data_IF_707828596582
#
_entry.id   IF_707828596582
#
_cell.length_a   1.000
_cell.length_b   1.000
_cell.length_c   1.000
_cell.angle_alpha   90.00
_cell.angle_beta   90.00
_cell.angle_gamma   90.00
#
_symmetry.space_group_name_H-M   'P 1'
#
loop_
_entity.id
_entity.type
_entity.pdbx_description
1 polymer ?
#
# COMPACT_ATOMS: atom_id res chain seq x y z
N UNK A 1 -11.36 -16.99 -17.54
CA UNK A 1 -9.82 -17.26 -17.48
C UNK A 1 -9.53 -15.29 -17.12
N UNK A 2 -9.06 -15.15 -15.72
CA UNK A 2 -8.61 -13.90 -15.59
C UNK A 2 -6.99 -14.08 -15.31
N UNK A 3 -6.24 -12.99 -15.88
CA UNK A 3 -5.17 -12.83 -15.49
C UNK A 3 -4.41 -12.28 -14.77
N UNK A 4 -3.56 -13.63 -13.62
CA UNK A 4 -3.27 -13.05 -12.48
C UNK A 4 -2.22 -12.13 -12.59
N UNK A 5 -1.55 -11.38 -11.42
CA UNK A 5 -0.96 -10.02 -11.41
C UNK A 5 0.54 -11.37 -11.45
N UNK A 6 1.41 -10.97 -12.30
CA UNK A 6 2.70 -11.72 -12.92
C UNK A 6 3.37 -10.26 -12.16
N UNK A 7 4.11 -11.36 -10.71
CA UNK A 7 5.36 -10.59 -10.69
C UNK A 7 6.20 -10.52 -11.29
N UNK A 8 6.69 -9.33 -11.92
CA UNK A 8 7.96 -8.92 -12.25
C UNK A 8 8.67 -8.34 -11.30
N UNK A 9 9.61 -8.82 -11.44
CA UNK A 9 11.29 -8.47 -10.56
C UNK A 9 11.07 -8.39 -9.32
N UNK A 10 11.24 -9.09 -8.65
CA UNK A 10 12.02 -8.61 -7.01
C UNK A 10 10.70 -7.66 -6.21
N UNK A 11 9.83 -7.17 -6.07
CA UNK A 11 9.38 -6.45 -5.17
C UNK A 11 8.04 -5.71 -5.86
N UNK A 12 7.49 -5.81 -6.74
CA UNK A 12 6.54 -5.04 -7.80
C UNK A 12 5.52 -6.29 -7.41
N UNK A 13 4.05 -5.97 -7.23
CA UNK A 13 3.06 -6.32 -7.40
C UNK A 13 1.86 -5.46 -7.83
N UNK A 14 1.44 -6.38 -8.62
CA UNK A 14 -0.26 -6.07 -8.96
C UNK A 14 -1.18 -5.81 -7.34
N UNK A 15 -1.53 -5.00 -7.98
CA UNK A 15 -3.18 -4.79 -7.16
C UNK A 15 -4.14 -4.03 -7.34
N UNK A 16 -5.16 -4.13 -7.13
CA UNK A 16 -6.33 -3.34 -7.00
C UNK A 16 -6.28 -2.21 -6.36
N UNK A 17 -6.13 -0.82 -6.84
CA UNK A 17 -6.41 0.53 -5.90
C UNK A 17 -7.85 1.22 -6.14
N UNK A 18 -8.63 1.28 -4.83
CA UNK A 18 -9.93 2.15 -4.84
C UNK A 18 -9.67 3.71 -5.64
N UNK A 19 -10.29 3.74 -6.81
CA UNK A 19 -10.33 5.16 -7.14
C UNK A 19 -11.10 5.61 -6.49
N UNK A 20 -10.99 7.70 -5.68
CA UNK A 20 -11.51 8.51 -4.91
C UNK A 20 -11.72 9.83 -5.87
N UNK A 21 -11.43 9.29 -7.60
CA UNK A 21 -11.80 10.34 -8.43
C UNK A 21 -12.32 9.58 -9.06
N UNK A 22 -13.90 10.22 -10.04
CA UNK A 22 -15.14 9.97 -10.50
C UNK A 22 -14.12 9.42 -11.82
N UNK A 23 -14.80 8.51 -12.66
CA UNK A 23 -15.60 7.44 -12.04
C UNK A 23 -15.06 6.60 -10.85
N UNK A 24 -15.56 6.42 -9.83
CA UNK A 24 -15.33 5.69 -8.19
C UNK A 24 -15.47 3.79 -8.87
N UNK A 25 -14.38 3.27 -8.64
CA UNK A 25 -13.96 2.13 -9.07
C UNK A 25 -12.60 1.42 -8.55
N UNK A 26 -12.63 0.58 -8.93
CA UNK A 26 -11.08 -0.34 -8.81
C UNK A 26 -10.38 -0.14 -9.93
N UNK A 27 -8.95 -0.21 -9.74
CA UNK A 27 -8.17 0.32 -10.61
C UNK A 27 -6.57 -0.35 -10.33
N UNK A 28 -6.53 -1.14 -11.96
CA UNK A 28 -5.51 -2.26 -11.35
C UNK A 28 -3.98 -1.08 -11.50
N UNK A 29 -3.12 -1.41 -10.74
CA UNK A 29 -1.93 -0.96 -10.30
C UNK A 29 -0.73 -1.33 -9.82
N UNK A 30 0.48 -1.15 -10.31
CA UNK A 30 1.68 -1.72 -9.66
C UNK A 30 2.11 -1.08 -8.65
N UNK A 31 2.46 -1.83 -7.42
CA UNK A 31 2.68 -1.49 -6.24
C UNK A 31 4.17 -1.64 -5.93
N UNK A 32 4.99 -1.18 -5.79
CA UNK A 32 6.88 -1.03 -5.56
C UNK A 32 6.76 -0.52 -3.74
N UNK A 33 7.48 -1.44 -3.44
CA UNK A 33 7.88 -0.77 -2.07
C UNK A 33 9.55 -1.32 -1.48
N UNK A 34 10.00 0.55 -1.75
CA UNK A 34 11.29 0.36 -1.66
C UNK A 34 11.89 0.68 0.43
N UNK A 35 11.98 -0.51 0.68
CA UNK A 35 12.58 -0.29 2.41
C UNK A 35 13.56 0.36 2.49
N UNK A 36 14.46 0.20 1.93
CA UNK A 36 15.71 1.11 2.09
C UNK A 36 15.39 2.59 2.37
N UNK A 37 14.79 2.77 1.47
CA UNK A 37 14.01 4.37 1.67
C UNK A 37 12.88 4.47 2.17
N UNK A 38 12.25 3.46 2.86
CA UNK A 38 10.59 3.64 3.63
C UNK A 38 9.86 4.07 2.44
N UNK A 39 10.09 3.61 0.89
CA UNK A 39 8.99 4.33 0.23
C UNK A 39 7.80 3.54 -0.67
N UNK A 40 6.68 3.90 -0.82
CA UNK A 40 5.85 3.40 -1.56
C UNK A 40 5.39 3.67 -2.90
N UNK A 41 5.55 3.62 -3.94
CA UNK A 41 5.43 3.81 -4.95
C UNK A 41 4.08 2.79 -5.85
N UNK A 42 3.48 3.84 -6.42
CA UNK A 42 2.00 3.13 -6.73
C UNK A 42 1.86 3.32 -8.79
N UNK A 43 2.30 2.56 -9.78
CA UNK A 43 2.19 2.96 -11.09
C UNK A 43 0.93 2.63 -11.83
N UNK A 44 0.63 3.33 -12.91
CA UNK A 44 -0.35 3.29 -13.94
C UNK A 44 -0.44 1.96 -14.63
N UNK A 45 0.76 1.50 -14.78
CA UNK A 45 1.24 0.10 -15.71
C UNK A 45 2.62 -0.46 -15.17
N UNK A 46 3.33 -1.72 -15.70
CA UNK A 46 4.35 -2.02 -15.56
C UNK A 46 5.52 -1.00 -15.61
N UNK A 47 6.59 -0.99 -14.25
CA UNK A 47 7.68 -0.30 -13.66
C UNK A 47 8.53 0.40 -15.10
N UNK A 48 8.29 1.22 -15.46
CA UNK A 48 9.16 1.36 -16.78
C UNK A 48 9.96 3.20 -16.47
N UNK A 49 11.51 3.27 -15.85
CA UNK A 49 11.72 4.76 -15.73
C UNK A 49 10.85 5.79 -15.44
N UNK A 50 9.85 5.84 -14.15
CA UNK A 50 8.63 6.44 -13.96
C UNK A 50 7.71 7.16 -14.57
N UNK A 51 8.09 7.01 -16.27
CA UNK A 51 6.56 6.92 -16.99
C UNK A 51 5.29 6.74 -16.33
N UNK A 52 4.89 5.63 -15.77
CA UNK A 52 4.06 5.03 -14.98
C UNK A 52 3.95 5.36 -13.73
N UNK A 53 4.85 6.34 -13.17
CA UNK A 53 4.38 6.65 -11.70
C UNK A 53 3.66 7.51 -11.30
N UNK A 54 2.53 7.19 -10.58
CA UNK A 54 1.18 7.73 -10.40
C UNK A 54 1.30 9.04 -8.83
N UNK A 55 1.78 7.79 -8.32
CA UNK A 55 2.65 8.88 -6.74
C UNK A 55 3.47 7.95 -5.92
N UNK A 56 4.39 8.92 -4.99
CA UNK A 56 5.23 8.17 -4.25
C UNK A 56 5.13 8.70 -2.60
N UNK A 57 4.79 7.71 -1.65
CA UNK A 57 4.18 7.78 -0.25
C UNK A 57 5.69 7.27 0.41
N UNK A 58 5.29 8.46 1.52
CA UNK A 58 6.55 7.85 2.21
C UNK A 58 5.74 7.41 3.91
N UNK A 59 6.39 6.42 3.87
CA UNK A 59 6.37 4.96 4.97
C UNK A 59 6.52 5.39 6.16
N UNK A 60 7.42 6.02 6.84
CA UNK A 60 7.65 6.75 7.53
C UNK A 60 7.04 7.51 8.73
N UNK A 61 5.78 7.90 7.92
CA UNK A 61 4.60 8.34 8.55
C UNK A 61 3.26 7.63 8.55
N UNK A 62 3.16 6.15 8.02
CA UNK A 62 2.21 5.59 7.90
C UNK A 62 1.11 5.62 9.70
N UNK A 63 -0.27 6.10 9.37
CA UNK A 63 -1.20 5.79 10.28
C UNK A 63 -2.65 5.16 9.77
N UNK A 64 -3.44 4.54 10.52
CA UNK A 64 -4.48 4.02 10.19
C UNK A 64 -4.05 2.58 9.59
N UNK A 65 -3.28 1.43 9.45
CA UNK A 65 -3.02 0.69 9.27
C UNK A 65 -3.70 -0.45 9.38
N UNK A 66 -4.88 -0.69 8.52
CA UNK A 66 -6.09 -1.67 8.78
C UNK A 66 -6.20 -2.35 7.25
N UNK A 67 -6.71 -3.93 8.56
CA UNK A 67 -7.67 -5.18 7.10
C UNK A 67 -8.55 -4.57 6.88
N UNK A 68 -9.37 -4.28 5.84
CA UNK A 68 -10.55 -3.93 5.43
C UNK A 68 -11.25 -5.08 5.50
N UNK A 69 -11.60 -5.19 6.86
CA UNK A 69 -12.87 -6.19 6.83
C UNK A 69 -14.01 -6.22 6.07
N UNK A 70 -14.22 -7.16 5.02
CA UNK A 70 -15.27 -6.79 4.33
C UNK A 70 -17.05 -6.55 4.86
N UNK A 71 -17.20 -5.53 5.58
CA UNK A 71 -18.50 -5.36 6.01
C UNK A 71 -19.63 -5.72 4.49
N UNK A 72 -20.38 -6.76 5.44
CA UNK A 72 -21.30 -7.74 4.62
C UNK A 72 -22.53 -6.81 4.27
N UNK A 73 -22.13 -6.37 2.98
CA UNK A 73 -23.48 -5.31 2.02
C UNK A 73 -22.44 -5.66 0.72
N UNK A 74 -23.94 -6.31 0.26
CA UNK A 74 -23.95 -6.57 -1.32
C UNK A 74 -23.21 -4.95 -2.69
N UNK A 75 -22.17 -5.35 -3.10
CA UNK A 75 -22.18 -5.65 -4.67
C UNK A 75 -20.88 -5.91 -5.21
N UNK A 76 -20.78 -7.31 -5.72
CA UNK A 76 -19.61 -7.27 -6.41
C UNK A 76 -18.40 -7.53 -5.87
N UNK A 77 -17.91 -8.61 -5.64
CA UNK A 77 -16.52 -9.29 -5.55
C UNK A 77 -15.55 -8.62 -5.54
N UNK A 78 -15.21 -7.53 -5.47
CA UNK A 78 -13.84 -6.94 -4.98
C UNK A 78 -13.11 -6.18 -3.53
N UNK A 79 -13.60 -6.95 -2.54
CA UNK A 79 -13.29 -6.94 -1.24
C UNK A 79 -12.51 -8.23 -0.71
N UNK A 80 -12.23 -9.35 -1.11
CA UNK A 80 -11.85 -9.95 -0.79
C UNK A 80 -9.83 -9.56 -0.32
N UNK A 81 -9.20 -9.85 0.75
CA UNK A 81 -7.91 -9.12 0.84
C UNK A 81 -7.38 -7.68 1.10
N UNK A 82 -8.36 -7.06 0.49
CA UNK A 82 -8.34 -5.73 0.76
C UNK A 82 -7.72 -5.13 2.46
N UNK A 83 -7.07 -4.10 2.30
CA UNK A 83 -6.61 -3.38 3.76
C UNK A 83 -6.18 -1.74 2.94
N UNK A 84 -6.74 -1.02 4.21
CA UNK A 84 -6.04 0.43 4.03
C UNK A 84 -5.29 1.17 4.63
N UNK A 85 -4.85 2.10 4.41
CA UNK A 85 -3.62 2.95 5.16
C UNK A 85 -3.27 4.38 5.17
N UNK A 86 -3.34 5.37 5.92
CA UNK A 86 -2.80 6.56 4.97
C UNK A 86 -1.61 6.54 5.31
N UNK A 87 -0.76 7.34 4.48
CA UNK A 87 0.43 7.98 4.87
C UNK A 87 0.26 9.26 3.70
N UNK A 88 1.80 10.17 4.02
CA UNK A 88 1.61 11.31 3.55
C UNK A 88 2.50 10.92 1.86
N UNK A 89 2.37 11.79 0.80
CA UNK A 89 3.04 12.17 -0.22
C UNK A 89 4.43 12.87 0.49
N UNK A 90 5.34 11.55 -0.30
CA UNK A 90 7.02 11.84 -0.42
C UNK A 90 7.33 13.29 -0.96
N UNK A 91 8.04 14.40 -0.55
CA UNK A 91 7.96 14.92 -1.41
C UNK A 91 8.73 15.89 -2.94
N UNK A 92 8.86 14.00 -2.97
CA UNK A 92 9.31 13.70 -4.60
C UNK A 92 8.09 13.03 -5.54
N UNK A 93 7.23 13.15 -5.06
CA UNK A 93 5.62 12.65 -5.93
C UNK A 93 5.38 12.70 -6.59
N UNK A 94 5.14 12.76 -7.41
CA UNK A 94 4.70 13.94 -9.14
C UNK A 94 3.44 14.17 -8.51
N UNK A 95 2.89 15.56 -9.22
CA UNK A 95 1.30 16.30 -8.79
C UNK A 95 0.92 16.03 -7.39
N UNK A 96 1.86 15.72 -6.54
CA UNK A 96 1.02 15.81 -4.64
C UNK A 96 2.39 16.94 -4.14
N UNK A 97 1.69 17.86 -3.45
CA UNK A 97 2.70 18.57 -2.97
C UNK A 97 3.47 17.99 -1.41
N UNK A 98 4.39 17.64 -1.45
CA UNK A 98 4.93 16.72 -0.16
C UNK A 98 4.26 17.11 0.86
N UNK A 99 4.14 16.10 2.09
CA UNK A 99 3.26 16.25 3.13
C UNK A 99 2.04 16.17 3.11
N UNK A 100 1.51 15.76 1.94
CA UNK A 100 0.03 16.04 2.50
C UNK A 100 -0.51 14.54 2.43
N UNK A 101 -1.27 14.06 3.36
CA UNK A 101 -1.91 13.28 4.10
C UNK A 101 -2.63 12.35 2.48
N UNK A 102 -2.74 11.09 2.09
CA UNK A 102 -3.37 10.07 1.17
C UNK A 102 -3.73 8.66 1.66
N UNK A 103 -5.37 8.70 2.14
CA UNK A 103 -5.76 7.82 2.00
C UNK A 103 -5.97 6.30 1.09
N UNK A 104 -5.12 5.11 0.91
CA UNK A 104 -4.95 4.05 0.44
C UNK A 104 -5.96 2.87 0.58
N UNK A 105 -6.89 2.40 -0.40
CA UNK A 105 -7.77 1.21 0.28
C UNK A 105 -7.01 0.39 -1.25
N UNK A 106 -6.48 -0.95 -1.15
CA UNK A 106 -5.62 -1.53 -1.53
C UNK A 106 -6.46 -3.09 -1.50
N UNK A 107 -6.51 -3.90 -2.50
CA UNK A 107 -6.88 -5.28 -2.84
C UNK A 107 -5.50 -5.63 -3.61
N UNK A 108 -4.69 -6.98 -2.42
CA UNK A 108 -4.12 -7.51 -3.72
C UNK A 108 -4.63 -8.90 -3.88
N UNK A 109 -4.52 -9.84 -5.02
CA UNK A 109 -5.15 -10.84 -5.48
C UNK A 109 -5.36 -12.18 -4.75
N UNK A 110 -4.01 -12.10 -3.59
CA UNK A 110 -4.03 -13.69 -2.40
C UNK A 110 -3.67 -12.43 -1.41
N UNK A 111 -4.02 -13.79 -0.35
CA UNK A 111 -4.43 -13.32 0.86
C UNK A 111 -2.49 -12.83 1.65
N UNK A 112 -1.42 -14.19 1.07
CA UNK A 112 -0.48 -13.92 1.26
C UNK A 112 0.37 -12.43 0.87
N UNK A 113 -0.03 -12.03 -0.64
CA UNK A 113 0.77 -10.71 -0.59
C UNK A 113 0.02 -9.47 -0.40
N UNK A 114 -1.06 -9.60 0.77
CA UNK A 114 -2.16 -8.52 1.14
C UNK A 114 -1.18 -8.93 2.76
N UNK A 115 -0.76 -9.72 3.28
CA UNK A 115 -0.04 -10.12 4.46
C UNK A 115 1.24 -9.51 4.34
N UNK A 116 2.15 -10.21 3.20
CA UNK A 116 3.34 -9.31 2.85
C UNK A 116 3.28 -7.96 2.79
N UNK A 117 2.45 -7.16 1.78
CA UNK A 117 2.66 -5.75 1.72
C UNK A 117 2.01 -4.87 3.06
N UNK A 118 1.20 -5.60 3.55
CA UNK A 118 1.33 -4.99 5.02
C UNK A 118 2.09 -4.98 6.27
N UNK A 119 3.17 -6.18 5.93
CA UNK A 119 4.17 -6.66 6.97
C UNK A 119 5.23 -5.13 6.54
N UNK A 120 5.42 -5.42 5.47
CA UNK A 120 6.42 -4.52 4.81
C UNK A 120 6.15 -3.19 4.87
N UNK A 121 4.99 -2.55 4.65
CA UNK A 121 4.47 -0.96 5.09
C UNK A 121 4.64 -0.69 6.46
N UNK A 122 4.45 -1.89 7.33
CA UNK A 122 4.13 -1.89 8.96
C UNK A 122 5.74 -1.89 9.41
N UNK A 123 6.46 -2.37 9.16
CA UNK A 123 8.32 -2.46 9.01
C UNK A 123 8.42 -1.44 9.31
N UNK A 124 8.32 -0.54 7.89
CA UNK A 124 8.60 0.59 7.07
C UNK A 124 8.54 1.78 7.83
N UNK A 125 7.26 1.44 8.63
CA UNK A 125 6.91 2.63 9.71
C UNK A 125 7.73 2.65 11.27
N UNK A 126 7.63 1.12 11.30
CA UNK A 126 8.27 0.92 13.00
C UNK A 126 9.88 1.35 12.82
N UNK A 127 10.37 1.06 12.01
CA UNK A 127 12.38 1.28 11.45
C UNK A 127 12.15 2.61 12.13
N UNK A 128 11.80 3.98 11.60
CA UNK A 128 12.08 5.00 11.96
C UNK A 128 11.88 5.52 13.50
N UNK A 129 11.00 4.66 14.01
CA UNK A 129 10.30 4.75 15.77
C UNK A 129 10.94 4.20 16.78
N UNK A 130 11.73 2.67 16.29
CA UNK A 130 13.18 1.61 16.62
C UNK A 130 14.17 2.75 16.60
N UNK A 131 14.49 3.54 15.34
CA UNK A 131 15.67 4.35 15.63
C UNK A 131 15.60 5.70 16.46
N UNK A 132 14.44 6.36 16.68
CA UNK A 132 14.41 7.45 17.41
C UNK A 132 14.39 7.14 19.07
N UNK A 133 13.72 5.78 19.16
CA UNK A 133 13.51 5.32 20.56
C UNK A 133 13.81 4.13 20.66
N UNK A 134 15.03 3.33 21.34
CA UNK A 134 15.53 2.24 21.66
C UNK A 134 14.52 1.68 22.72
N UNK A 135 13.93 2.79 23.21
CA UNK A 135 13.38 1.77 24.58
C UNK A 135 11.78 1.81 24.62
N UNK A 136 10.95 1.40 23.83
CA UNK A 136 9.76 0.57 23.46
C UNK A 136 9.87 -0.26 22.59
N UNK A 137 10.25 -1.11 22.89
CA UNK A 137 9.56 -2.60 21.97
C UNK A 137 7.78 -2.24 22.34
N UNK A 138 7.33 -1.87 21.12
CA UNK A 138 5.88 -2.25 21.30
C UNK A 138 5.75 -3.28 19.99
N UNK A 139 5.58 -4.73 20.49
CA UNK A 139 5.24 -5.69 19.81
C UNK A 139 3.93 -5.13 19.56
N UNK A 140 3.21 -5.03 18.42
CA UNK A 140 1.66 -4.67 17.73
C UNK A 140 1.66 -6.51 18.17
N UNK A 141 0.69 -6.83 19.05
CA UNK A 141 -0.11 -7.85 19.16
C UNK A 141 -1.16 -7.78 17.83
N UNK A 142 -0.53 -8.64 17.07
CA UNK A 142 -1.30 -8.97 15.58
C UNK A 142 -2.53 -10.37 16.22
N UNK A 143 -3.83 -9.38 16.56
CA UNK A 143 -4.55 -10.49 16.97
C UNK A 143 -5.21 -11.11 15.98
N UNK A 144 -4.50 -12.00 15.41
CA UNK A 144 -4.98 -13.62 14.50
C UNK A 144 -5.79 -14.15 14.42
N UNK A 145 -7.20 -13.27 14.44
CA UNK A 145 -8.27 -14.08 13.84
C UNK A 145 -7.60 -15.18 13.03
#
# INVERSE_FOLDING_TARGET
MCPSARRTDGNDIWVWKKSEQMPFGWKTRVVSVEESKQLLRYYKGPKNKDKNLCAELDLKAVTNLQVHRPKQTTLAGHQKYAFEFTAPHSPRSPKAKGGKLQQLVLQADTEGERQALMRVIQRCSETDRIARSPKKGAILDLEVE
#
